data_IF_476141555776
#
_entry.id   IF_476141555776
#
_cell.length_a   1.000
_cell.length_b   1.000
_cell.length_c   1.000
_cell.angle_alpha   90.00
_cell.angle_beta   90.00
_cell.angle_gamma   90.00
#
_symmetry.space_group_name_H-M   'P 1'
#
loop_
_entity.id
_entity.type
_entity.pdbx_description
1 polymer ?
#
# COMPACT_ATOMS: atom_id res chain seq x y z
N UNK A 1 -0.38 7.00 -18.32
CA UNK A 1 0.23 6.77 -16.99
C UNK A 1 -0.50 5.73 -16.32
N UNK A 2 -0.36 4.45 -15.59
CA UNK A 2 -0.58 3.45 -14.92
C UNK A 2 -0.58 3.63 -13.82
N UNK A 3 -2.05 2.82 -13.18
CA UNK A 3 -2.39 3.31 -11.39
C UNK A 3 -2.33 1.51 -10.68
N UNK A 4 -1.47 1.42 -9.89
CA UNK A 4 -1.40 -0.12 -9.31
C UNK A 4 -2.37 -0.22 -8.40
N UNK A 5 -3.72 -0.29 -7.99
CA UNK A 5 -4.64 -0.21 -7.09
C UNK A 5 -4.42 -1.82 -6.02
N UNK A 6 -4.27 -1.63 -4.58
CA UNK A 6 -3.77 -2.77 -3.89
C UNK A 6 -4.95 -2.02 -2.68
N UNK A 7 -5.70 -3.31 -1.56
CA UNK A 7 -5.84 -3.42 -0.54
C UNK A 7 -5.87 -4.44 0.32
N UNK A 8 -6.18 -4.43 1.68
CA UNK A 8 -6.24 -5.47 2.07
C UNK A 8 -4.84 -6.59 2.69
N UNK A 9 -3.67 -5.79 2.28
CA UNK A 9 -2.76 -6.66 2.88
C UNK A 9 -2.46 -7.56 3.95
N UNK A 10 -2.96 -6.93 5.15
CA UNK A 10 -2.98 -7.32 6.56
C UNK A 10 -1.26 -7.97 7.09
N UNK A 11 -0.64 -6.94 6.25
CA UNK A 11 0.72 -7.53 6.46
C UNK A 11 1.48 -8.28 5.55
N UNK A 12 1.00 -8.88 4.15
CA UNK A 12 1.81 -9.71 3.94
C UNK A 12 1.11 -9.35 2.03
N UNK A 13 1.86 -9.02 1.61
CA UNK A 13 2.31 -8.91 -0.05
C UNK A 13 2.57 -10.94 -1.02
N UNK A 14 2.08 -10.69 -1.54
CA UNK A 14 2.20 -11.41 -2.19
C UNK A 14 2.85 -11.50 -3.50
N UNK A 15 4.11 -12.38 -3.74
CA UNK A 15 5.28 -11.68 -4.12
C UNK A 15 4.48 -11.66 -6.01
N UNK A 16 3.78 -12.36 -6.78
CA UNK A 16 3.04 -11.85 -7.84
C UNK A 16 2.31 -10.17 -8.08
N UNK A 17 2.43 -9.71 -6.69
CA UNK A 17 1.88 -8.49 -7.03
C UNK A 17 3.47 -7.56 -7.81
N UNK A 18 4.22 -8.29 -7.05
CA UNK A 18 5.84 -7.55 -7.92
C UNK A 18 6.25 -7.46 -8.93
N UNK A 19 5.30 -8.16 -9.77
CA UNK A 19 5.07 -8.63 -10.85
C UNK A 19 4.36 -7.69 -11.86
N UNK A 20 2.70 -8.33 -11.23
CA UNK A 20 2.09 -7.48 -11.98
C UNK A 20 2.27 -5.65 -11.97
N UNK A 21 2.97 -5.28 -10.62
CA UNK A 21 2.90 -4.00 -10.95
C UNK A 21 3.96 -2.86 -10.99
N UNK A 22 4.66 -4.59 -12.31
CA UNK A 22 5.73 -3.63 -12.95
C UNK A 22 5.27 -2.52 -14.11
N UNK A 23 6.39 -1.81 -13.89
CA UNK A 23 5.89 -0.20 -14.97
C UNK A 23 4.48 0.72 -14.89
N UNK A 24 3.64 0.26 -13.45
CA UNK A 24 3.10 1.08 -12.98
C UNK A 24 3.89 2.70 -12.89
N UNK A 25 3.14 3.89 -12.86
CA UNK A 25 4.12 5.05 -12.86
C UNK A 25 2.85 5.26 -11.02
N UNK A 26 1.89 4.70 -10.36
CA UNK A 26 1.61 5.30 -9.07
C UNK A 26 0.94 4.12 -8.53
N UNK A 27 1.10 3.76 -6.81
CA UNK A 27 0.70 2.66 -6.11
C UNK A 27 0.04 3.18 -5.17
N UNK A 28 -1.64 2.64 -5.14
CA UNK A 28 -2.47 3.41 -4.43
C UNK A 28 -3.02 2.06 -3.35
N UNK A 29 -2.86 1.74 -1.97
CA UNK A 29 -3.30 1.33 -0.72
C UNK A 29 -4.45 1.40 -0.16
N UNK A 30 -5.59 0.69 -0.42
CA UNK A 30 -6.63 1.28 -0.48
C UNK A 30 -7.09 0.97 1.16
N UNK A 31 -6.10 0.72 2.02
CA UNK A 31 -6.32 0.46 3.70
C UNK A 31 -5.78 -1.40 4.12
N UNK A 32 -6.01 -1.25 5.25
CA UNK A 32 -5.67 -2.51 6.09
C UNK A 32 -4.44 -2.63 5.83
N UNK A 33 -3.25 -2.17 5.26
CA UNK A 33 -1.53 -2.54 5.02
C UNK A 33 -1.31 -3.60 6.30
N UNK A 34 -1.70 -3.78 7.87
CA UNK A 34 -0.84 -4.24 8.58
C UNK A 34 0.66 -3.66 9.20
N UNK A 35 1.28 -4.01 8.06
CA UNK A 35 2.37 -3.35 8.34
C UNK A 35 3.61 -2.60 7.61
N UNK A 36 4.18 -1.61 8.15
CA UNK A 36 5.17 -0.55 7.27
C UNK A 36 5.90 -1.10 5.97
N UNK A 37 5.92 -2.31 6.55
CA UNK A 37 6.83 -3.28 5.36
C UNK A 37 6.03 -3.09 4.06
N UNK A 38 5.02 -3.72 4.04
CA UNK A 38 3.89 -3.61 2.47
C UNK A 38 4.48 -2.40 2.04
N UNK A 39 4.23 -0.89 2.69
CA UNK A 39 4.50 0.33 1.68
C UNK A 39 5.99 0.63 1.43
N UNK A 40 6.83 -0.34 2.36
CA UNK A 40 8.26 -0.03 1.81
C UNK A 40 8.38 -1.08 0.44
N UNK A 41 7.81 -2.03 0.74
CA UNK A 41 8.04 -3.13 -0.42
C UNK A 41 7.38 -2.67 -1.85
N UNK A 42 6.21 -2.15 -2.19
CA UNK A 42 5.28 -1.56 -2.80
C UNK A 42 6.00 -0.40 -3.49
N UNK A 43 6.64 0.17 -2.36
CA UNK A 43 7.76 1.35 -2.78
C UNK A 43 9.28 1.75 -3.32
N UNK A 44 9.50 0.35 -3.59
CA UNK A 44 10.54 -0.34 -4.63
C UNK A 44 10.21 -0.33 -5.98
N UNK A 45 9.32 -0.82 -6.05
CA UNK A 45 8.45 -0.70 -7.42
C UNK A 45 8.06 0.73 -8.15
N UNK A 46 7.10 1.70 -7.46
CA UNK A 46 6.75 3.33 -7.40
C UNK A 46 6.29 3.72 -6.58
N UNK A 47 6.16 4.99 -6.94
CA UNK A 47 5.55 5.69 -5.53
C UNK A 47 4.27 5.59 -5.02
N UNK A 48 4.10 5.28 -3.86
CA UNK A 48 2.76 4.43 -3.00
C UNK A 48 2.20 5.80 -2.10
N UNK A 49 0.80 5.95 -2.50
CA UNK A 49 0.09 6.83 -1.65
C UNK A 49 -0.70 5.80 -1.08
N UNK A 50 -1.25 5.57 0.71
CA UNK A 50 -2.26 5.03 1.20
C UNK A 50 -2.79 5.59 2.22
N UNK A 51 -4.40 4.97 2.58
CA UNK A 51 -5.08 5.32 3.61
C UNK A 51 -4.88 4.04 4.94
N UNK A 52 -5.46 4.43 5.88
CA UNK A 52 -4.91 3.19 6.64
C UNK A 52 -6.43 3.02 6.91
N UNK A 53 -6.83 1.68 7.35
CA UNK A 53 -8.21 0.84 7.20
C UNK A 53 -8.54 0.56 8.89
N UNK A 54 -9.55 -0.26 9.36
CA UNK A 54 -9.81 -0.05 10.22
C UNK A 54 -9.08 -0.85 11.31
N UNK A 55 -8.22 -2.08 10.34
CA UNK A 55 -7.34 -2.82 11.43
C UNK A 55 -6.23 -2.00 11.42
N UNK A 56 -6.08 -1.10 10.77
CA UNK A 56 -4.62 -0.69 11.09
C UNK A 56 -4.69 0.58 12.24
N UNK A 57 -3.57 -0.06 13.15
CA UNK A 57 -3.68 0.56 14.34
C UNK A 57 -1.71 1.49 14.61
N UNK A 58 -1.98 2.35 15.85
CA UNK A 58 -0.54 2.63 15.97
C UNK A 58 0.27 3.30 15.35
N UNK A 59 1.23 3.22 14.63
CA UNK A 59 2.34 4.16 14.02
C UNK A 59 1.69 3.99 12.24
N UNK A 60 0.26 3.18 11.83
CA UNK A 60 0.35 3.22 10.40
C UNK A 60 -1.30 3.98 10.53
N UNK A 61 -2.09 4.35 11.36
CA UNK A 61 -3.12 5.14 11.61
C UNK A 61 -2.45 6.64 12.15
N UNK A 62 -1.04 6.72 12.44
CA UNK A 62 -0.79 7.77 12.93
C UNK A 62 -0.07 8.12 11.51
N UNK A 63 0.52 8.04 10.46
CA UNK A 63 1.03 7.92 9.34
C UNK A 63 0.18 7.76 7.97
N UNK A 64 -0.31 7.53 7.81
CA UNK A 64 -1.60 7.26 6.67
C UNK A 64 -3.35 8.20 7.14
N UNK A 65 -3.23 8.93 6.73
CA UNK A 65 -5.14 9.51 7.21
C UNK A 65 -5.94 8.37 6.45
N UNK A 66 -7.12 8.59 6.93
CA UNK A 66 -8.34 7.65 6.62
C UNK A 66 -8.94 7.83 5.27
N UNK A 67 -8.90 8.63 4.47
CA UNK A 67 -10.19 9.02 3.44
C UNK A 67 -9.06 10.01 2.48
N UNK A 68 -7.95 10.47 2.54
CA UNK A 68 -7.39 11.39 1.63
C UNK A 68 -6.08 10.81 1.05
N UNK A 69 -5.85 10.38 -0.30
CA UNK A 69 -4.02 9.76 -0.44
C UNK A 69 -3.25 11.53 -0.99
#
# INVERSE_FOLDING_TARGET
>A
MKTGIISDTHGTLPEKVLDIFQGVDLILHAGDIGSLHIIKELGSIAPVKAVHGNMDYGKIAKLFPRTEM
#
